data_IF_518872001933
#
_entry.id   IF_518872001933
#
_cell.length_a   1.000
_cell.length_b   1.000
_cell.length_c   1.000
_cell.angle_alpha   90.00
_cell.angle_beta   90.00
_cell.angle_gamma   90.00
#
_symmetry.space_group_name_H-M   'P 1'
#
loop_
_entity.id
_entity.type
_entity.pdbx_description
1 polymer ?
#
# COMPACT_ATOMS: atom_id res chain seq x y z
N UNK A 1 14.57 -17.53 -7.25
CA UNK A 1 13.36 -18.20 -6.69
C UNK A 1 13.14 -17.22 -6.13
N UNK A 2 13.91 -16.75 -4.54
CA UNK A 2 13.42 -15.96 -3.81
C UNK A 2 13.47 -14.34 -4.08
N UNK A 3 13.61 -13.76 -5.23
CA UNK A 3 13.81 -13.12 -5.74
C UNK A 3 11.88 -12.77 -6.28
N UNK A 4 11.46 -13.82 -6.88
CA UNK A 4 10.28 -13.25 -7.11
C UNK A 4 9.39 -12.79 -6.38
N UNK A 5 9.26 -12.92 -5.15
CA UNK A 5 8.84 -13.17 -4.19
C UNK A 5 9.10 -11.18 -3.79
N UNK A 6 9.82 -10.76 -4.28
CA UNK A 6 9.85 -9.10 -3.86
C UNK A 6 8.41 -8.44 -4.63
N UNK A 7 8.47 -8.98 -5.78
CA UNK A 7 7.54 -8.17 -6.76
C UNK A 7 6.31 -8.43 -6.46
N UNK A 8 5.47 -8.98 -6.02
CA UNK A 8 3.64 -9.25 -5.60
C UNK A 8 3.99 -9.09 -3.75
N UNK A 9 5.02 -8.76 -3.07
CA UNK A 9 5.19 -8.31 -1.81
C UNK A 9 4.96 -7.28 -1.82
N UNK A 10 5.52 -6.41 -3.03
CA UNK A 10 5.83 -4.73 -2.91
C UNK A 10 4.40 -4.27 -3.06
N UNK A 11 3.32 -5.14 -3.80
CA UNK A 11 1.85 -4.38 -4.56
C UNK A 11 0.93 -4.95 -2.95
N UNK A 12 1.00 -6.16 -2.63
CA UNK A 12 0.38 -6.40 -1.54
C UNK A 12 0.92 -5.57 -0.09
N UNK A 13 2.01 -5.54 -0.43
CA UNK A 13 2.56 -4.28 1.01
C UNK A 13 2.63 -3.15 0.57
N UNK A 14 2.21 -2.46 -0.35
CA UNK A 14 1.67 -1.16 -0.56
C UNK A 14 0.36 -0.94 -0.24
N UNK A 15 -0.54 -1.99 -0.02
CA UNK A 15 -1.97 -2.03 0.52
C UNK A 15 -1.77 -2.47 1.91
N UNK A 16 -0.94 -3.57 2.32
CA UNK A 16 -0.62 -3.81 3.53
C UNK A 16 0.24 -3.53 4.46
N UNK A 17 1.61 -2.56 3.72
CA UNK A 17 2.20 -1.92 4.83
C UNK A 17 1.36 -0.40 6.12
N UNK A 18 0.48 -0.59 5.23
CA UNK A 18 -0.43 0.39 5.45
C UNK A 18 -1.33 0.16 6.49
N UNK A 19 -1.17 -1.25 6.39
CA UNK A 19 -2.21 -2.22 7.78
C UNK A 19 -0.70 -2.84 8.65
N UNK A 20 0.17 -3.49 8.14
CA UNK A 20 1.01 -3.90 8.83
C UNK A 20 2.06 -3.17 9.77
N UNK A 21 2.17 -1.81 9.31
CA UNK A 21 2.99 -0.74 9.85
C UNK A 21 2.32 -0.82 11.26
N UNK A 22 1.01 -0.94 11.52
CA UNK A 22 0.36 -0.68 12.56
C UNK A 22 -0.01 -2.44 13.31
N UNK A 23 0.43 -3.05 13.23
CA UNK A 23 0.41 -4.23 13.52
C UNK A 23 1.39 -5.40 13.66
N UNK A 24 3.12 -5.50 14.13
CA UNK A 24 3.72 -5.88 14.16
C UNK A 24 4.02 -5.40 16.12
N UNK A 25 3.64 -5.50 16.91
CA UNK A 25 3.50 -5.39 18.09
C UNK A 25 4.81 -6.27 19.19
N UNK A 26 5.06 -7.47 18.41
CA UNK A 26 6.01 -8.23 18.88
C UNK A 26 7.22 -7.98 18.34
N UNK A 27 7.80 -7.68 17.12
CA UNK A 27 9.06 -6.50 16.78
C UNK A 27 9.32 -5.21 17.82
N UNK A 28 8.37 -4.72 18.67
CA UNK A 28 8.42 -3.29 19.58
C UNK A 28 9.38 -3.65 20.62
N UNK A 29 9.69 -5.05 21.04
CA UNK A 29 10.25 -5.26 22.14
C UNK A 29 11.59 -4.41 22.62
N UNK A 30 12.32 -3.92 22.17
CA UNK A 30 13.64 -3.36 22.14
C UNK A 30 14.10 -1.78 21.31
N UNK A 31 12.57 -1.39 20.51
CA UNK A 31 13.04 -0.06 19.85
C UNK A 31 12.45 0.65 21.01
N UNK A 32 13.58 1.39 21.78
CA UNK A 32 12.91 2.54 22.44
C UNK A 32 12.23 3.38 21.30
N UNK A 33 11.18 4.16 21.25
CA UNK A 33 10.45 4.83 20.32
C UNK A 33 11.46 6.03 19.57
N UNK A 34 11.86 5.50 18.42
CA UNK A 34 12.94 6.33 17.95
C UNK A 34 11.58 7.41 18.03
N UNK A 35 11.95 8.99 17.80
CA UNK A 35 11.84 9.96 17.60
C UNK A 35 11.39 10.04 15.69
N UNK A 36 10.23 9.36 15.18
CA UNK A 36 9.56 9.27 13.81
C UNK A 36 9.22 11.10 14.05
N UNK A 37 9.82 11.34 12.64
CA UNK A 37 9.33 12.87 12.40
C UNK A 37 8.18 12.73 11.78
N UNK A 38 6.75 12.12 13.03
CA UNK A 38 5.83 12.43 12.65
C UNK A 38 5.49 14.10 13.28
N UNK A 39 5.24 15.24 12.26
CA UNK A 39 5.65 16.61 12.62
C UNK A 39 4.90 16.38 13.88
N UNK A 40 5.44 17.22 15.08
CA UNK A 40 4.58 17.63 16.26
C UNK A 40 3.59 18.36 16.16
N UNK A 41 2.72 18.24 16.58
CA UNK A 41 1.67 19.60 16.57
C UNK A 41 2.19 20.87 16.53
N UNK A 42 3.26 21.30 17.38
CA UNK A 42 4.23 22.43 17.03
C UNK A 42 4.34 22.78 16.11
N UNK A 43 5.56 21.30 14.91
CA UNK A 43 6.46 21.55 14.04
C UNK A 43 4.87 22.45 12.72
N UNK A 44 3.95 21.63 12.75
CA UNK A 44 2.62 22.28 11.60
C UNK A 44 2.53 24.03 11.44
N UNK A 45 2.68 24.99 12.89
CA UNK A 45 2.55 26.15 12.78
C UNK A 45 4.04 27.07 11.82
N UNK A 46 4.90 26.24 11.53
CA UNK A 46 5.95 26.69 10.78
C UNK A 46 5.76 26.60 9.18
N UNK A 47 4.60 25.26 8.84
CA UNK A 47 3.88 24.88 7.35
C UNK A 47 3.34 25.92 6.62
N UNK A 48 4.03 26.14 5.61
CA UNK A 48 2.94 27.26 4.56
C UNK A 48 1.79 27.09 4.95
N UNK A 49 1.00 28.18 4.87
CA UNK A 49 -0.30 28.37 5.11
C UNK A 49 -1.22 27.18 4.55
N UNK A 50 -0.84 27.25 3.39
CA UNK A 50 -1.94 26.46 2.35
C UNK A 50 -1.88 25.21 2.67
N UNK A 51 -0.86 24.33 3.48
CA UNK A 51 -0.35 22.83 3.83
C UNK A 51 -1.12 22.67 5.36
N UNK A 52 -1.12 23.62 6.03
CA UNK A 52 -0.87 24.16 7.48
C UNK A 52 -2.34 22.95 7.74
N UNK A 53 -3.39 22.75 7.34
CA UNK A 53 -4.62 22.58 8.03
C UNK A 53 -4.37 20.93 7.38
N UNK A 54 -3.52 20.38 6.66
CA UNK A 54 -3.11 19.11 6.39
C UNK A 54 -2.22 18.05 7.14
N UNK A 55 -1.09 19.09 7.82
CA UNK A 55 -0.71 19.32 8.42
C UNK A 55 -1.17 19.33 9.73
N UNK A 56 -1.93 19.81 10.44
CA UNK A 56 -2.29 19.01 11.28
C UNK A 56 -3.38 17.95 11.33
N UNK A 57 -4.22 17.97 10.16
CA UNK A 57 -4.95 16.75 10.45
C UNK A 57 -4.10 15.34 10.55
N UNK A 58 -3.03 15.24 10.03
CA UNK A 58 -2.33 13.98 9.50
C UNK A 58 -1.70 14.01 11.18
N UNK A 59 -0.76 14.91 11.52
CA UNK A 59 -0.87 15.12 12.97
C UNK A 59 -1.59 14.80 14.21
N UNK A 60 -3.01 15.35 14.02
CA UNK A 60 -3.95 14.85 15.13
C UNK A 60 -4.63 13.25 15.01
N UNK A 61 -4.36 13.07 13.57
CA UNK A 61 -4.82 11.28 13.64
C UNK A 61 -3.69 9.88 13.87
N UNK A 62 -2.13 10.66 13.39
CA UNK A 62 -1.46 9.67 13.71
C UNK A 62 -1.29 9.56 15.56
N UNK A 63 -1.49 10.89 16.42
CA UNK A 63 -2.01 10.88 17.46
C UNK A 63 -2.92 10.44 18.28
N UNK A 64 -4.03 10.00 17.34
CA UNK A 64 -4.97 9.39 18.01
C UNK A 64 -5.07 7.97 18.38
N UNK A 65 -4.59 7.64 16.60
CA UNK A 65 -4.23 6.07 16.24
C UNK A 65 -3.72 5.17 16.89
N UNK A 66 -2.25 6.13 16.97
CA UNK A 66 -1.45 5.28 17.51
C UNK A 66 -1.16 5.54 19.12
N UNK A 67 -2.20 6.34 19.68
CA UNK A 67 -2.48 6.66 21.25
C UNK A 67 -3.20 5.76 21.58
N UNK A 68 -4.13 5.18 20.42
CA UNK A 68 -5.77 5.06 21.18
C UNK A 68 -6.40 6.06 21.42
N UNK A 69 -6.28 7.15 21.03
CA UNK A 69 -6.82 8.70 22.09
C UNK A 69 -7.87 8.83 21.17
N UNK A 70 -9.00 8.42 20.75
CA UNK A 70 -9.93 9.01 20.61
C UNK A 70 -10.69 10.61 20.32
N UNK A 71 -10.11 11.19 21.65
CA UNK A 71 -10.64 12.42 21.73
C UNK A 71 -9.53 13.55 20.75
N UNK A 72 -8.56 13.06 20.30
CA UNK A 72 -7.75 13.79 19.18
C UNK A 72 -8.59 13.86 17.93
N UNK A 73 -9.15 12.19 17.82
CA UNK A 73 -9.83 12.71 15.94
C UNK A 73 -10.86 13.53 16.07
N UNK A 74 -11.46 14.10 17.04
CA UNK A 74 -12.29 15.48 17.30
C UNK A 74 -11.56 16.71 17.09
N UNK A 75 -9.77 16.41 16.80
CA UNK A 75 -9.44 17.98 16.42
C UNK A 75 -8.91 17.78 14.95
N UNK A 76 -9.27 16.67 14.29
CA UNK A 76 -9.07 17.03 12.77
C UNK A 76 -10.15 17.73 12.44
N UNK A 77 -9.30 18.53 11.24
CA UNK A 77 -9.95 20.00 10.78
C UNK A 77 -11.16 18.90 9.40
N UNK A 78 -10.35 18.70 8.69
CA UNK A 78 -10.92 17.89 7.99
C UNK A 78 -12.29 16.55 8.06
N UNK A 79 -13.04 16.84 7.71
CA UNK A 79 -14.54 16.56 8.22
C UNK A 79 -14.85 14.95 7.54
N UNK A 80 -13.94 14.34 6.58
CA UNK A 80 -13.81 12.85 6.12
C UNK A 80 -12.58 12.28 6.98
N UNK A 81 -11.76 12.91 7.00
CA UNK A 81 -10.68 12.62 8.02
C UNK A 81 -10.99 12.23 9.38
N UNK A 82 -11.47 12.66 10.19
CA UNK A 82 -12.17 12.49 11.35
C UNK A 82 -12.58 11.55 11.48
N UNK A 83 -13.95 11.27 10.12
CA UNK A 83 -14.55 10.04 10.46
C UNK A 83 -13.95 8.77 9.82
N UNK A 84 -12.50 9.12 9.38
CA UNK A 84 -12.11 7.98 8.84
C UNK A 84 -11.29 7.46 10.38
N UNK A 85 -10.43 8.71 11.09
CA UNK A 85 -10.00 8.70 12.20
C UNK A 85 -10.59 7.78 13.31
N UNK A 86 -11.53 8.17 13.27
CA UNK A 86 -12.75 7.18 14.82
C UNK A 86 -13.39 6.12 14.27
N UNK A 87 -13.25 5.49 12.65
CA UNK A 87 -13.47 3.96 12.49
C UNK A 87 -12.47 3.35 12.33
N UNK A 88 -11.25 3.80 12.15
CA UNK A 88 -9.45 3.33 12.28
C UNK A 88 -9.87 2.98 14.08
N UNK A 89 -9.44 3.27 15.01
CA UNK A 89 -9.69 3.53 16.71
C UNK A 89 -10.59 2.48 17.00
N UNK A 90 -11.78 2.35 16.57
CA UNK A 90 -12.97 1.49 16.34
C UNK A 90 -12.25 0.13 15.90
N UNK A 91 -12.04 0.16 14.61
CA UNK A 91 -11.75 -1.01 14.16
C UNK A 91 -10.69 -1.70 15.29
N UNK A 92 -9.33 -0.97 15.64
CA UNK A 92 -8.25 -1.71 16.65
C UNK A 92 -8.84 -1.82 17.50
N UNK A 93 -9.81 -1.10 17.82
CA UNK A 93 -10.30 -1.74 19.73
C UNK A 93 -11.20 -2.92 19.44
N UNK A 94 -11.93 -3.42 18.09
CA UNK A 94 -12.34 -4.08 18.06
C UNK A 94 -11.79 -5.40 17.72
N UNK A 95 -10.26 -5.12 17.40
CA UNK A 95 -9.82 -6.45 16.92
C UNK A 95 -9.00 -6.71 18.37
N UNK A 96 -8.17 -6.18 18.82
CA UNK A 96 -7.84 -5.78 20.13
C UNK A 96 -8.91 -6.73 21.03
N UNK A 97 -9.80 -6.24 21.75
CA UNK A 97 -11.06 -6.99 22.39
C UNK A 97 -11.68 -8.17 22.17
N UNK A 98 -11.33 -8.46 20.05
CA UNK A 98 -12.27 -9.49 19.45
C UNK A 98 -13.89 -9.41 19.79
N UNK A 99 -14.22 -8.15 19.62
CA UNK A 99 -16.00 -7.10 19.79
C UNK A 99 -15.89 -6.78 18.60
N UNK A 100 -16.27 -7.85 17.34
CA UNK A 100 -17.19 -7.02 16.19
C UNK A 100 -18.10 -6.13 16.75
N UNK A 101 -18.94 -5.83 17.90
CA UNK A 101 -19.89 -5.38 17.99
C UNK A 101 -19.50 -3.49 18.23
N UNK A 102 -18.07 -2.98 18.79
CA UNK A 102 -17.34 -2.00 17.98
C UNK A 102 -17.40 -1.63 16.86
N UNK A 103 -17.46 -2.31 15.96
CA UNK A 103 -18.02 -1.70 14.81
C UNK A 103 -19.25 -0.92 14.48
N UNK A 104 -20.35 -1.37 15.15
CA UNK A 104 -21.02 -0.66 15.31
C UNK A 104 -21.81 1.12 15.12
N UNK A 105 -20.68 1.56 16.18
CA UNK A 105 -20.13 2.86 16.93
C UNK A 105 -19.59 3.36 14.89
N UNK A 106 -18.86 2.77 14.36
CA UNK A 106 -18.29 2.89 12.58
C UNK A 106 -19.34 3.97 12.44
N UNK A 107 -18.85 5.28 11.72
CA UNK A 107 -19.47 5.82 10.47
C UNK A 107 -19.74 4.56 9.81
N UNK A 108 -18.73 4.38 8.92
CA UNK A 108 -18.59 2.91 7.74
C UNK A 108 -19.16 1.41 8.43
N UNK A 109 -19.80 1.46 9.28
CA UNK A 109 -20.16 0.18 9.65
C UNK A 109 -19.90 -1.29 8.58
N UNK A 110 -20.15 -1.22 7.46
CA UNK A 110 -19.63 -2.04 6.61
C UNK A 110 -18.12 -2.17 6.06
N UNK A 111 -17.31 -1.55 5.83
CA UNK A 111 -16.37 -1.65 5.99
C UNK A 111 -15.00 -1.64 7.43
N UNK A 112 -15.75 -1.15 8.55
CA UNK A 112 -15.52 -1.90 9.81
C UNK A 112 -15.44 -3.23 9.64
N UNK A 113 -16.30 -3.91 9.57
CA UNK A 113 -17.00 -4.73 9.74
C UNK A 113 -15.93 -5.85 8.64
N UNK A 114 -15.85 -5.17 7.64
CA UNK A 114 -15.15 -6.10 6.52
C UNK A 114 -13.69 -6.23 6.94
N UNK A 115 -12.87 -4.96 7.52
CA UNK A 115 -11.58 -4.86 7.64
C UNK A 115 -11.34 -5.83 8.91
N UNK A 116 -12.48 -6.03 9.63
CA UNK A 116 -12.48 -7.00 11.31
C UNK A 116 -12.02 -8.32 10.80
N UNK A 117 -12.68 -9.18 9.94
CA UNK A 117 -13.31 -10.20 9.66
C UNK A 117 -11.85 -10.30 8.50
N UNK A 118 -11.02 -9.40 7.99
CA UNK A 118 -9.99 -9.08 6.98
C UNK A 118 -8.92 -9.84 8.00
N UNK A 119 -8.67 -9.01 8.30
CA UNK A 119 -7.21 -9.01 9.75
C UNK A 119 -7.31 -10.22 10.40
N UNK A 120 -8.52 -10.69 10.99
CA UNK A 120 -8.71 -11.72 11.60
C UNK A 120 -8.49 -13.13 10.83
N UNK A 121 -8.94 -13.18 9.83
CA UNK A 121 -8.05 -13.97 8.40
C UNK A 121 -6.85 -14.04 8.28
N UNK A 122 -6.70 -13.08 8.47
CA UNK A 122 -4.95 -12.96 7.63
C UNK A 122 -4.39 -13.30 9.48
N UNK A 123 -4.19 -12.88 10.36
CA UNK A 123 -3.78 -13.03 11.75
C UNK A 123 -3.82 -14.64 11.57
N UNK A 124 -4.90 -15.08 11.82
CA UNK A 124 -5.27 -16.52 11.86
C UNK A 124 -4.52 -17.41 10.87
N UNK A 125 -4.38 -17.16 9.58
CA UNK A 125 -3.96 -17.63 8.61
C UNK A 125 -5.32 -18.85 7.88
N UNK A 126 -6.28 -18.50 8.28
CA UNK A 126 -7.72 -18.70 7.83
C UNK A 126 -8.31 -17.71 6.95
N UNK A 127 -8.66 -18.46 5.99
CA UNK A 127 -9.43 -17.30 5.17
C UNK A 127 -10.81 -18.03 4.89
N UNK A 128 -11.25 -18.96 5.95
CA UNK A 128 -12.53 -19.14 6.25
C UNK A 128 -13.24 -18.35 6.99
N UNK A 129 -12.55 -17.67 7.80
CA UNK A 129 -13.07 -16.30 8.54
C UNK A 129 -14.09 -15.17 7.51
N UNK A 130 -13.27 -15.38 6.66
CA UNK A 130 -13.96 -14.21 5.44
C UNK A 130 -15.00 -14.40 5.29
N UNK A 131 -15.73 -15.93 5.80
CA UNK A 131 -17.24 -16.02 5.21
C UNK A 131 -18.18 -15.49 5.75
N UNK A 132 -17.56 -14.38 7.02
CA UNK A 132 -18.67 -14.29 7.68
C UNK A 132 -18.78 -12.53 7.00
N UNK A 133 -18.15 -11.81 5.95
CA UNK A 133 -18.28 -10.68 5.10
C UNK A 133 -19.47 -10.62 4.24
N UNK A 134 -20.54 -9.77 4.84
CA UNK A 134 -21.63 -9.52 3.93
C UNK A 134 -21.97 -9.52 2.38
N UNK A 135 -20.93 -8.50 2.32
CA UNK A 135 -20.59 -8.50 0.59
C UNK A 135 -19.64 -9.30 0.00
N UNK A 136 -20.40 -9.61 -1.15
CA UNK A 136 -19.57 -11.08 -1.86
C UNK A 136 -18.39 -10.27 -2.27
N UNK A 137 -17.94 -9.41 -2.84
CA UNK A 137 -16.74 -8.67 -3.29
C UNK A 137 -15.88 -8.31 -2.33
N UNK A 138 -15.97 -8.08 -1.30
CA UNK A 138 -15.32 -7.87 -0.12
C UNK A 138 -14.79 -9.26 0.19
N UNK A 139 -15.83 -10.27 0.70
CA UNK A 139 -15.64 -11.77 1.08
C UNK A 139 -14.70 -12.40 -0.27
N UNK A 140 -14.79 -11.85 -1.20
CA UNK A 140 -13.71 -12.63 -2.28
C UNK A 140 -12.81 -11.82 -2.10
N UNK A 141 -12.40 -10.84 -1.90
CA UNK A 141 -11.08 -10.46 -1.96
C UNK A 141 -10.26 -10.37 -0.41
N UNK A 142 -11.27 -10.63 0.65
CA UNK A 142 -10.75 -10.81 1.85
C UNK A 142 -9.90 -12.60 1.69
N UNK A 143 -10.81 -13.86 1.51
CA UNK A 143 -10.80 -14.52 0.96
C UNK A 143 -8.75 -14.65 -0.06
N UNK A 144 -9.14 -13.68 -1.33
CA UNK A 144 -7.56 -13.89 -1.57
C UNK A 144 -6.48 -13.28 -0.67
N UNK A 145 -6.70 -11.93 -0.02
CA UNK A 145 -5.39 -11.52 0.68
C UNK A 145 -5.13 -12.81 1.93
N UNK A 146 -6.21 -13.32 2.51
CA UNK A 146 -5.84 -13.96 3.67
C UNK A 146 -5.06 -15.16 3.47
N UNK A 147 -5.42 -15.85 1.75
CA UNK A 147 -4.65 -17.10 1.25
C UNK A 147 -3.24 -16.44 0.66
N UNK A 148 -2.77 -15.26 0.31
CA UNK A 148 -1.61 -15.14 -0.30
C UNK A 148 -0.73 -14.67 1.00
N UNK A 149 -1.44 -13.95 2.24
CA UNK A 149 -0.51 -14.25 3.48
C UNK A 149 -0.46 -15.93 3.95
N UNK A 150 -1.40 -16.67 4.06
CA UNK A 150 -1.26 -17.92 4.48
C UNK A 150 0.06 -18.78 3.62
N UNK A 151 0.16 -18.18 2.59
CA UNK A 151 1.69 -18.65 1.52
C UNK A 151 2.47 -18.16 1.57
N UNK A 152 2.75 -16.83 1.92
CA UNK A 152 3.88 -16.32 2.27
C UNK A 152 4.37 -16.68 3.75
N UNK A 153 3.67 -16.71 4.62
CA UNK A 153 4.10 -17.25 5.78
C UNK A 153 4.58 -18.58 6.41
N UNK A 154 3.70 -19.62 5.37
CA UNK A 154 4.19 -20.82 4.85
C UNK A 154 5.21 -20.81 4.17
N UNK A 155 5.54 -20.05 3.69
CA UNK A 155 6.55 -20.75 2.58
C UNK A 155 6.17 -21.29 1.20
N UNK A 156 4.72 -21.42 1.46
CA UNK A 156 3.97 -22.23 0.04
C UNK A 156 3.98 -21.57 -1.22
N UNK A 157 4.53 -21.98 -2.20
CA UNK A 157 4.24 -21.48 -3.49
C UNK A 157 2.94 -21.02 -3.69
N UNK A 158 2.67 -19.73 -4.17
CA UNK A 158 1.13 -19.33 -4.87
C UNK A 158 0.98 -18.69 -5.84
N UNK A 159 -0.17 -19.89 -6.20
CA UNK A 159 -0.10 -19.32 -7.84
C UNK A 159 -0.99 -18.23 -8.16
N UNK A 160 -0.73 -17.54 -8.92
CA UNK A 160 -1.81 -16.24 -9.44
C UNK A 160 -3.10 -16.62 -10.03
N UNK A 161 -2.96 -17.84 -10.72
CA UNK A 161 -4.56 -19.08 -10.87
C UNK A 161 -5.19 -19.08 -9.75
N UNK A 162 -4.92 -19.19 -8.32
CA UNK A 162 -6.04 -19.14 -7.21
C UNK A 162 -6.40 -18.12 -6.79
N UNK A 163 -6.56 -17.30 -7.51
CA UNK A 163 -7.15 -16.12 -6.99
C UNK A 163 -8.56 -16.18 -7.60
N UNK A 164 -9.68 -15.66 -7.34
CA UNK A 164 -11.34 -15.52 -7.29
C UNK A 164 -11.48 -14.28 -7.68
N UNK A 165 -11.12 -13.10 -7.30
CA UNK A 165 -10.96 -11.74 -7.67
C UNK A 165 -10.83 -11.64 -9.11
N UNK A 166 -10.86 -11.29 -10.34
CA UNK A 166 -10.18 -11.34 -11.65
C UNK A 166 -9.19 -10.24 -11.70
N UNK A 167 -9.63 -9.20 -11.14
CA UNK A 167 -8.46 -7.70 -11.12
C UNK A 167 -7.22 -8.17 -10.25
N UNK A 168 -7.56 -9.15 -9.13
CA UNK A 168 -5.80 -9.70 -8.44
C UNK A 168 -5.88 -10.52 -9.32
N UNK A 169 -6.47 -11.09 -10.02
CA UNK A 169 -5.60 -12.17 -10.56
C UNK A 169 -4.79 -11.79 -11.62
N UNK A 170 -5.49 -11.00 -12.24
CA UNK A 170 -4.70 -10.26 -13.66
C UNK A 170 -3.50 -9.25 -13.21
N UNK A 171 -3.75 -8.48 -11.89
CA UNK A 171 -2.65 -7.86 -11.00
C UNK A 171 -1.42 -8.86 -11.22
N UNK A 172 -1.71 -9.69 -10.43
CA UNK A 172 -0.03 -11.09 -10.06
C UNK A 172 -0.29 -11.53 -11.30
N UNK A 173 -0.98 -11.65 -12.40
CA UNK A 173 -0.30 -12.49 -13.31
C UNK A 173 1.04 -11.15 -13.87
N UNK A 174 0.46 -9.87 -14.00
CA UNK A 174 1.20 -8.72 -14.64
C UNK A 174 2.70 -9.05 -14.07
N UNK A 175 2.45 -8.91 -12.64
CA UNK A 175 4.25 -9.28 -11.39
C UNK A 175 4.54 -10.25 -11.80
N UNK A 176 4.21 -11.26 -12.22
CA UNK A 176 4.82 -12.94 -12.63
C UNK A 176 5.56 -12.10 -13.82
N UNK A 177 4.55 -12.35 -14.94
CA UNK A 177 5.25 -11.69 -16.31
C UNK A 177 6.30 -10.45 -16.20
N UNK A 178 6.08 -9.68 -15.11
CA UNK A 178 7.39 -8.67 -15.03
C UNK A 178 8.05 -9.25 -14.89
N UNK A 179 8.32 -9.93 -13.66
CA UNK A 179 9.53 -10.73 -13.25
C UNK A 179 9.93 -11.49 -13.82
N UNK A 180 9.59 -12.18 -14.36
CA UNK A 180 10.02 -12.98 -15.55
C UNK A 180 10.47 -12.07 -16.74
N UNK A 181 10.18 -11.35 -17.11
CA UNK A 181 11.13 -10.18 -18.53
C UNK A 181 11.90 -10.13 -17.71
N UNK A 182 12.41 -9.36 -16.61
CA UNK A 182 13.15 -8.52 -15.87
C UNK A 182 14.56 -9.71 -15.48
N UNK A 183 13.89 -11.26 -15.27
CA UNK A 183 15.33 -12.44 -15.32
C UNK A 183 15.43 -12.67 -16.43
N UNK A 184 14.58 -12.89 -17.73
CA UNK A 184 14.88 -13.09 -19.00
C UNK A 184 15.89 -12.10 -19.98
N UNK A 185 15.40 -11.11 -19.38
CA UNK A 185 15.93 -9.46 -19.77
C UNK A 185 15.34 -9.34 -21.34
N UNK A 186 14.07 -9.88 -21.28
CA UNK A 186 13.21 -9.92 -22.56
C UNK A 186 11.76 -9.44 -22.75
N UNK A 187 11.88 -8.68 -23.11
CA UNK A 187 10.13 -7.80 -22.98
C UNK A 187 8.85 -8.51 -23.71
N UNK A 188 9.50 -9.32 -24.36
CA UNK A 188 8.33 -10.01 -25.57
C UNK A 188 7.55 -10.58 -24.49
N UNK A 189 7.68 -11.20 -22.82
CA UNK A 189 7.77 -12.36 -22.26
C UNK A 189 6.06 -11.42 -21.57
N UNK A 190 6.02 -10.45 -21.78
CA UNK A 190 4.76 -9.06 -21.29
C UNK A 190 3.40 -9.66 -22.81
N UNK A 191 4.39 -9.79 -23.78
CA UNK A 191 3.17 -10.24 -24.92
C UNK A 191 2.00 -11.73 -24.33
N UNK A 192 2.43 -12.62 -23.35
CA UNK A 192 1.78 -13.77 -22.78
C UNK A 192 0.59 -13.30 -22.14
N UNK A 193 0.80 -11.83 -21.69
CA UNK A 193 -0.76 -11.18 -21.08
C UNK A 193 -1.50 -11.40 -21.93
N UNK A 194 -3.08 -10.99 -21.24
CA UNK A 194 -4.22 -10.91 -22.65
C UNK A 194 -4.90 -10.01 -23.06
N UNK A 195 -4.93 -9.14 -21.95
CA UNK A 195 -5.46 -7.84 -22.04
C UNK A 195 -4.50 -6.72 -22.42
N UNK A 196 -4.71 -5.52 -23.20
CA UNK A 196 -3.76 -4.57 -23.85
C UNK A 196 -3.31 -3.99 -22.09
N UNK A 197 -4.09 -3.60 -21.42
CA UNK A 197 -3.50 -2.51 -19.81
C UNK A 197 -2.66 -3.42 -19.42
N UNK A 198 -2.71 -4.46 -19.54
CA UNK A 198 -1.64 -5.45 -18.14
C UNK A 198 -0.35 -5.77 -18.92
N UNK A 199 -0.63 -5.53 -20.89
CA UNK A 199 1.11 -6.03 -21.44
C UNK A 199 1.68 -4.32 -21.17
N UNK A 200 0.72 -3.30 -21.15
CA UNK A 200 1.28 -2.24 -21.12
C UNK A 200 2.05 -1.64 -20.33
N UNK A 201 1.60 -1.98 -18.78
CA UNK A 201 1.71 -1.70 -17.80
C UNK A 201 3.41 -3.13 -17.42
N UNK A 202 2.85 -4.16 -17.55
CA UNK A 202 4.50 -4.97 -17.28
C UNK A 202 5.57 -4.13 -18.71
N UNK A 203 5.42 -3.93 -19.37
CA UNK A 203 6.38 -3.40 -20.18
C UNK A 203 6.73 -1.78 -20.05
N UNK A 204 5.88 -1.07 -19.36
CA UNK A 204 6.67 0.14 -18.30
C UNK A 204 7.04 -0.04 -17.65
N UNK A 205 6.76 -1.13 -16.49
CA UNK A 205 7.43 -1.60 -15.62
C UNK A 205 8.65 -2.02 -15.36
N UNK A 206 8.91 -3.13 -16.79
CA UNK A 206 10.19 -3.51 -17.56
C UNK A 206 11.26 -2.54 -17.77
N UNK A 207 10.99 -1.21 -18.48
CA UNK A 207 11.43 -0.11 -19.38
C UNK A 207 11.96 0.51 -18.21
N UNK A 208 11.12 1.06 -16.83
CA UNK A 208 11.48 1.81 -15.93
C UNK A 208 12.41 1.03 -15.05
N UNK A 209 12.62 -0.12 -15.11
CA UNK A 209 13.43 -0.92 -14.39
C UNK A 209 14.42 -0.80 -14.38
N UNK A 210 14.85 -1.06 -15.76
CA UNK A 210 15.67 -1.03 -16.98
C UNK A 210 16.72 0.52 -16.86
N UNK A 211 15.69 1.19 -17.34
CA UNK A 211 16.36 3.05 -16.78
C UNK A 211 16.83 3.15 -15.84
N UNK A 212 16.01 2.80 -14.41
CA UNK A 212 16.76 3.32 -13.05
C UNK A 212 17.46 1.69 -12.49
N UNK A 213 18.13 1.01 -13.32
CA UNK A 213 19.57 0.06 -13.00
C UNK A 213 20.49 0.54 -13.88
N UNK A 214 20.40 0.82 -15.16
CA UNK A 214 21.15 1.46 -16.06
C UNK A 214 21.55 3.22 -15.99
N UNK A 215 20.88 3.84 -15.30
CA UNK A 215 20.91 5.11 -14.87
C UNK A 215 20.77 5.94 -16.65
N UNK A 216 19.99 5.09 -17.83
CA UNK A 216 19.67 5.36 -19.08
C UNK A 216 18.18 5.83 -19.20
N UNK A 217 18.00 6.79 -19.32
CA UNK A 217 16.09 7.31 -19.63
C UNK A 217 16.16 6.75 -20.96
N UNK A 218 16.63 6.71 -21.80
CA UNK A 218 16.69 6.24 -23.33
C UNK A 218 15.65 5.33 -23.78
N UNK A 219 15.75 4.17 -22.01
CA UNK A 219 14.80 2.81 -22.15
C UNK A 219 13.24 3.41 -22.07
N UNK A 220 13.09 4.49 -22.16
CA UNK A 220 11.67 4.82 -21.88
C UNK A 220 10.89 5.28 -23.14
N UNK A 221 12.27 5.25 -23.98
CA UNK A 221 11.75 5.85 -25.52
C UNK A 221 11.43 4.58 -26.16
N UNK A 222 11.31 3.58 -25.84
CA UNK A 222 10.55 1.95 -26.26
C UNK A 222 8.99 2.05 -25.87
N UNK A 223 8.20 3.33 -25.12
CA UNK A 223 7.07 3.04 -24.82
C UNK A 223 6.23 3.78 -25.58
N UNK A 224 4.72 4.01 -25.63
CA UNK A 224 4.06 4.42 -26.08
C UNK A 224 3.62 5.58 -25.71
N UNK A 225 3.73 5.80 -24.43
CA UNK A 225 3.62 6.74 -23.64
C UNK A 225 5.05 7.22 -22.81
N UNK A 226 6.44 7.22 -23.32
CA UNK A 226 7.18 7.51 -22.55
C UNK A 226 7.26 8.15 -21.44
N UNK A 227 6.50 9.36 -20.84
CA UNK A 227 6.19 10.09 -19.64
C UNK A 227 6.61 9.43 -18.58
N UNK A 228 5.67 8.89 -18.35
CA UNK A 228 5.33 7.64 -17.28
C UNK A 228 6.34 7.33 -16.94
N UNK A 229 7.16 6.49 -18.22
CA UNK A 229 8.53 5.71 -17.55
C UNK A 229 9.40 6.44 -17.03
N UNK A 230 9.36 7.81 -17.71
CA UNK A 230 10.17 8.85 -17.28
C UNK A 230 9.84 9.48 -15.64
N UNK A 231 8.65 9.73 -15.25
CA UNK A 231 8.17 10.14 -14.38
C UNK A 231 8.07 8.97 -13.54
N UNK A 232 8.09 7.92 -13.09
CA UNK A 232 8.47 6.66 -13.03
C UNK A 232 10.08 6.71 -12.40
N UNK A 233 10.68 6.45 -13.29
CA UNK A 233 12.22 6.26 -13.45
C UNK A 233 12.85 7.44 -12.17
N UNK A 234 12.43 8.69 -12.50
CA UNK A 234 12.63 9.80 -10.97
C UNK A 234 12.00 9.60 -9.90
N UNK A 235 11.06 9.01 -9.61
CA UNK A 235 10.83 8.60 -8.34
C UNK A 235 11.28 7.40 -7.99
N UNK A 236 11.45 6.21 -8.87
CA UNK A 236 12.38 5.71 -7.95
C UNK A 236 13.86 5.93 -7.52
N UNK A 237 14.56 6.88 -8.42
CA UNK A 237 15.75 7.29 -8.40
C UNK A 237 16.25 8.15 -7.38
N UNK A 238 14.81 8.86 -6.77
CA UNK A 238 14.85 9.50 -5.92
C UNK A 238 14.58 9.29 -4.30
N UNK A 239 13.91 7.98 -4.35
CA UNK A 239 13.32 6.97 -3.35
C UNK A 239 15.51 5.95 -2.99
N UNK A 240 15.98 5.54 -4.42
CA UNK A 240 17.14 5.22 -3.97
C UNK A 240 18.19 5.73 -3.11
N UNK A 241 18.38 7.20 -3.81
CA UNK A 241 19.23 8.23 -3.03
C UNK A 241 18.52 9.03 -2.32
N UNK A 242 17.49 9.32 -1.83
CA UNK A 242 16.97 9.95 -0.42
C UNK A 242 17.10 11.15 -1.04
N UNK A 243 16.77 11.55 -2.20
CA UNK A 243 17.30 12.90 -3.30
C UNK A 243 15.59 13.60 -3.41
N UNK A 244 15.14 14.73 -2.49
CA UNK A 244 13.78 15.17 -2.85
C UNK A 244 13.95 16.14 -4.61
N UNK A 245 15.23 16.54 -4.74
CA UNK A 245 15.69 17.68 -6.04
C UNK A 245 14.89 16.85 -6.97
N UNK A 246 15.40 15.27 -7.15
CA UNK A 246 14.75 14.45 -8.46
C UNK A 246 13.19 14.50 -8.94
N UNK A 247 12.40 14.77 -7.61
CA UNK A 247 11.29 14.76 -7.95
C UNK A 247 10.55 16.28 -8.38
N UNK A 248 11.32 17.10 -8.61
CA UNK A 248 11.27 18.35 -9.70
C UNK A 248 10.99 17.85 -11.10
N UNK A 249 11.46 16.81 -11.64
CA UNK A 249 11.88 16.76 -12.95
C UNK A 249 10.26 15.37 -13.31
N UNK A 250 9.73 15.24 -12.22
CA UNK A 250 8.63 14.55 -12.37
C UNK A 250 6.99 15.30 -13.15
N UNK A 251 6.81 15.00 -14.22
CA UNK A 251 5.57 16.11 -14.87
C UNK A 251 4.51 16.07 -14.37
N UNK A 252 4.05 14.63 -13.82
CA UNK A 252 2.62 14.11 -13.19
C UNK A 252 2.42 15.19 -12.15
N UNK A 253 1.80 15.31 -11.45
CA UNK A 253 1.66 16.49 -10.42
C UNK A 253 1.29 15.40 -9.23
N UNK A 254 0.36 14.42 -9.41
CA UNK A 254 -0.14 13.57 -8.51
C UNK A 254 1.59 12.51 -7.93
N UNK A 255 1.93 12.15 -9.00
CA UNK A 255 2.91 11.34 -8.71
C UNK A 255 4.29 12.32 -8.34
N UNK A 256 4.33 13.55 -9.05
CA UNK A 256 5.28 14.37 -7.75
C UNK A 256 4.78 15.07 -6.62
N UNK A 257 3.74 14.92 -6.24
CA UNK A 257 3.68 14.99 -4.72
C UNK A 257 3.47 13.58 -3.57
N UNK A 258 3.41 12.81 -4.53
CA UNK A 258 3.43 11.47 -3.78
C UNK A 258 5.10 11.04 -3.73
N UNK A 259 6.24 11.76 -4.38
CA UNK A 259 7.22 12.01 -4.34
C UNK A 259 8.34 12.18 -3.27
N UNK A 260 7.53 13.43 -2.82
CA UNK A 260 7.79 14.03 -1.65
C UNK A 260 7.77 13.21 -0.82
N UNK A 261 5.74 13.09 -0.85
CA UNK A 261 5.20 12.75 0.54
C UNK A 261 6.08 10.90 1.32
N UNK A 262 7.00 10.38 0.01
CA UNK A 262 7.46 8.89 0.72
C UNK A 262 8.78 9.47 0.90
N UNK A 263 9.92 10.60 0.71
CA UNK A 263 10.85 10.68 0.95
C UNK A 263 11.41 11.68 2.46
N UNK A 264 10.06 11.98 2.98
CA UNK A 264 10.31 12.99 4.15
C UNK A 264 9.94 11.78 4.99
#
# INVERSE_FOLDING_TARGET
MRRLYLGIILVVLVVGISIAVYLLPELKKEISPAEHPSGTIRACVNVVKEAQTVCFDNAYMDYAINGNHPEYCEKVISKELKEECMDTILLQRALREDKIELCKAAFNVTVCETLFFTEKAIRAQDPSICNNIRIEEHKTLCIDQASVYKAIFTNQEFKCNDFKDEETRLTCLTDEFFTKAIEQNNVTVCDGLKEKIYKDMCRQGYYTDKAVKSNDLGFCNNLENPQDCKDDYYFGKAQLENNLNLCENIVDNLTKNDCYGRIV
#
